data_IF_780683326157
#
_entry.id   IF_780683326157
#
_cell.length_a   1.000
_cell.length_b   1.000
_cell.length_c   1.000
_cell.angle_alpha   90.00
_cell.angle_beta   90.00
_cell.angle_gamma   90.00
#
_symmetry.space_group_name_H-M   'P 1'
#
loop_
_entity.id
_entity.type
_entity.pdbx_description
1 polymer ?
#
# COMPACT_ATOMS: atom_id res chain seq x y z
N UNK A 1 -4.55 4.46 35.54
CA UNK A 1 -5.37 4.26 34.13
C UNK A 1 -4.30 3.86 33.08
N UNK A 2 -4.05 2.40 32.80
CA UNK A 2 -2.41 2.04 32.10
C UNK A 2 -2.74 2.69 30.79
N UNK A 3 -1.38 3.62 30.96
CA UNK A 3 -1.05 4.59 29.48
C UNK A 3 -1.36 3.43 28.29
N UNK A 4 -1.88 3.61 27.39
CA UNK A 4 -1.87 2.94 26.10
C UNK A 4 -0.59 3.40 25.77
N UNK A 5 0.55 2.04 25.23
CA UNK A 5 1.66 2.44 25.05
C UNK A 5 2.20 3.91 23.84
N UNK A 6 2.22 4.75 23.64
CA UNK A 6 2.27 5.59 22.67
C UNK A 6 2.29 5.16 21.04
N UNK A 7 1.90 5.18 20.24
CA UNK A 7 1.70 4.83 18.78
C UNK A 7 3.18 5.06 18.13
N UNK A 8 3.72 4.04 17.19
CA UNK A 8 5.02 3.49 16.71
C UNK A 8 4.10 4.47 15.55
N UNK A 9 5.39 5.42 14.89
CA UNK A 9 4.55 6.23 13.66
C UNK A 9 5.41 5.84 12.03
N UNK A 10 6.59 4.93 12.11
CA UNK A 10 7.35 4.36 11.60
C UNK A 10 6.54 2.71 11.09
N UNK A 11 6.31 2.70 12.07
CA UNK A 11 5.64 1.24 12.25
C UNK A 11 4.21 1.66 11.24
N UNK A 12 3.38 2.44 11.63
CA UNK A 12 2.13 2.89 11.03
C UNK A 12 2.27 3.25 9.82
N UNK A 13 3.29 3.91 9.31
CA UNK A 13 3.75 4.64 8.02
C UNK A 13 3.88 2.77 7.38
N UNK A 14 4.76 1.78 7.66
CA UNK A 14 4.98 0.96 6.43
C UNK A 14 3.29 0.13 6.44
N UNK A 15 2.93 0.21 7.31
CA UNK A 15 1.40 -0.69 7.60
C UNK A 15 -0.10 0.17 6.57
N UNK A 16 0.17 1.30 6.99
CA UNK A 16 -0.45 2.16 5.78
C UNK A 16 -0.25 2.20 4.46
N UNK A 17 0.66 1.82 4.22
CA UNK A 17 1.72 1.75 2.71
C UNK A 17 1.52 0.50 2.36
N UNK A 18 2.10 -0.44 2.98
CA UNK A 18 1.90 -2.10 2.28
C UNK A 18 0.93 -3.05 2.64
N UNK A 19 -0.39 -2.12 3.81
CA UNK A 19 -1.92 -3.08 3.80
C UNK A 19 -3.03 -1.79 4.33
N UNK A 20 -3.31 -0.91 3.30
CA UNK A 20 -3.62 0.29 3.59
C UNK A 20 -4.91 0.05 4.00
N UNK A 21 -5.81 -1.01 3.83
CA UNK A 21 -7.60 -1.69 3.90
C UNK A 21 -6.98 -2.08 5.65
N UNK A 22 -5.72 -2.47 6.19
CA UNK A 22 -6.03 -3.06 7.84
C UNK A 22 -6.70 -2.01 8.68
N UNK A 23 -5.96 -0.87 8.55
CA UNK A 23 -6.87 0.34 9.71
C UNK A 23 -7.98 1.54 9.21
N UNK A 24 -8.88 0.78 9.55
CA UNK A 24 -9.83 0.95 8.91
C UNK A 24 -10.28 2.65 9.74
N UNK A 25 -10.92 3.35 9.45
CA UNK A 25 -11.33 4.72 9.87
C UNK A 25 -12.40 4.79 10.95
N UNK A 26 -13.22 3.41 10.77
CA UNK A 26 -14.08 3.54 11.66
C UNK A 26 -14.06 2.08 13.14
N UNK A 27 -12.87 1.83 12.84
CA UNK A 27 -12.12 0.88 13.71
C UNK A 27 -11.31 1.74 14.56
N UNK A 28 -10.53 2.47 13.94
CA UNK A 28 -9.27 3.13 14.68
C UNK A 28 -9.19 4.67 14.67
N UNK A 29 -10.95 4.87 15.23
CA UNK A 29 -11.03 6.56 15.40
C UNK A 29 -9.56 7.16 15.57
N UNK A 30 -9.21 6.34 16.81
CA UNK A 30 -8.20 7.82 17.94
C UNK A 30 -7.06 7.91 17.15
N UNK A 31 -6.71 6.72 16.09
CA UNK A 31 -5.53 6.92 15.27
C UNK A 31 -5.91 8.30 14.29
N UNK A 32 -7.16 8.55 13.81
CA UNK A 32 -7.37 9.22 12.69
C UNK A 32 -7.27 10.89 13.58
N UNK A 33 -7.75 10.89 14.75
CA UNK A 33 -7.91 12.04 15.54
C UNK A 33 -6.58 13.04 16.04
N UNK A 34 -5.38 11.95 15.91
CA UNK A 34 -4.30 12.40 16.69
C UNK A 34 -3.31 13.08 15.27
N UNK A 35 -2.67 13.99 15.23
CA UNK A 35 -2.38 15.10 14.89
C UNK A 35 -0.64 14.59 14.53
N UNK A 36 -0.09 13.97 15.01
CA UNK A 36 0.64 13.86 14.59
C UNK A 36 0.95 12.56 13.53
N UNK A 37 -0.33 11.06 13.87
CA UNK A 37 -0.58 10.48 12.69
C UNK A 37 -0.73 11.28 11.25
N UNK A 38 -1.46 12.73 11.35
CA UNK A 38 -1.98 12.70 10.50
C UNK A 38 -1.02 13.27 9.20
N UNK A 39 0.54 13.68 9.47
CA UNK A 39 1.39 13.77 9.18
C UNK A 39 1.91 12.43 8.21
N UNK A 40 2.15 11.39 9.08
CA UNK A 40 2.13 10.27 8.67
C UNK A 40 1.14 9.32 7.46
N UNK A 41 0.53 9.26 7.63
CA UNK A 41 -1.43 9.28 7.08
C UNK A 41 -0.98 10.27 5.83
N UNK A 42 -0.66 11.30 5.28
CA UNK A 42 -0.43 11.88 4.44
C UNK A 42 0.98 12.09 3.34
N UNK A 43 2.28 11.03 3.92
CA UNK A 43 2.97 10.62 3.23
C UNK A 43 2.74 9.11 3.14
N UNK A 44 2.49 8.51 3.78
CA UNK A 44 1.44 6.66 3.21
C UNK A 44 0.87 7.25 2.03
N UNK A 45 -0.12 8.60 2.02
CA UNK A 45 -0.65 8.51 0.74
C UNK A 45 -0.02 9.07 -0.16
N UNK A 46 1.00 9.81 -0.58
CA UNK A 46 1.84 10.07 -1.43
C UNK A 46 2.59 9.52 -1.91
N UNK A 47 3.11 8.14 -1.06
CA UNK A 47 4.06 7.34 -1.08
C UNK A 47 2.93 5.85 -2.21
N UNK A 48 2.14 5.80 -1.67
CA UNK A 48 1.22 4.88 -2.41
C UNK A 48 0.50 5.20 -3.78
N UNK A 49 0.97 6.69 -3.77
CA UNK A 49 0.29 7.59 -5.12
C UNK A 49 1.70 7.40 -5.75
N UNK A 50 2.74 7.14 -5.63
CA UNK A 50 3.87 6.77 -6.57
C UNK A 50 3.87 5.86 -7.05
N UNK A 51 4.15 4.43 -5.91
CA UNK A 51 3.82 3.46 -5.91
C UNK A 51 2.90 2.80 -7.36
N UNK A 52 1.84 3.48 -7.24
CA UNK A 52 1.14 3.13 -8.17
C UNK A 52 1.34 4.29 -9.86
N UNK A 53 1.86 4.68 -9.51
CA UNK A 53 2.27 5.57 -10.95
C UNK A 53 3.62 5.07 -11.64
N UNK A 54 4.66 4.30 -10.62
CA UNK A 54 5.49 3.75 -11.17
C UNK A 54 5.09 1.91 -11.74
N UNK A 55 4.40 1.64 -11.16
CA UNK A 55 3.52 0.23 -11.56
C UNK A 55 3.05 0.60 -12.69
N UNK A 56 2.27 1.35 -13.15
CA UNK A 56 1.38 1.79 -13.88
C UNK A 56 2.43 2.48 -15.50
N UNK A 57 4.01 2.21 -15.03
CA UNK A 57 4.45 2.57 -16.19
C UNK A 57 4.81 4.07 -16.75
N UNK A 58 4.99 4.63 -15.17
CA UNK A 58 6.20 5.60 -15.86
C UNK A 58 7.12 5.75 -16.27
N UNK A 59 7.61 6.60 -17.42
CA UNK A 59 9.06 6.49 -18.01
C UNK A 59 10.24 7.24 -16.92
N UNK A 60 11.38 6.91 -17.15
CA UNK A 60 12.49 7.88 -16.83
C UNK A 60 12.80 7.85 -15.58
N UNK A 61 12.53 6.84 -14.78
CA UNK A 61 12.58 6.74 -13.39
C UNK A 61 14.09 6.87 -13.53
N UNK A 62 14.32 7.16 -12.21
CA UNK A 62 15.92 7.17 -11.50
C UNK A 62 16.15 7.63 -10.12
N UNK A 63 16.84 6.88 -9.17
CA UNK A 63 17.59 7.63 -7.94
C UNK A 63 18.60 8.35 -7.64
N UNK A 64 18.81 9.05 -7.24
CA UNK A 64 19.86 9.64 -6.96
C UNK A 64 20.21 9.54 -5.28
N UNK A 65 21.44 8.91 -4.48
CA UNK A 65 21.39 8.59 -3.67
C UNK A 65 21.41 9.95 -2.17
N UNK A 66 20.59 10.27 -1.56
CA UNK A 66 21.06 11.62 -0.71
C UNK A 66 22.52 11.24 0.49
N UNK A 67 22.78 12.15 1.09
CA UNK A 67 23.67 11.66 2.05
C UNK A 67 23.11 11.56 3.78
N UNK A 68 21.88 11.55 3.62
CA UNK A 68 21.37 11.03 4.69
C UNK A 68 20.99 9.33 4.59
N UNK A 69 20.77 8.63 3.66
CA UNK A 69 21.05 7.49 3.83
C UNK A 69 19.47 6.98 2.94
N UNK A 70 18.85 7.96 2.49
CA UNK A 70 17.67 8.08 1.34
C UNK A 70 17.91 8.46 0.36
N UNK A 71 17.00 8.76 -1.07
CA UNK A 71 17.23 9.07 -2.08
C UNK A 71 16.25 10.11 -2.51
N UNK A 72 16.77 10.71 -3.50
CA UNK A 72 15.57 11.43 -4.53
C UNK A 72 15.15 11.02 -5.66
N UNK A 73 14.18 10.46 -5.88
CA UNK A 73 13.69 9.95 -6.52
C UNK A 73 12.87 10.91 -7.79
N UNK A 74 13.22 10.68 -8.77
CA UNK A 74 12.88 11.10 -10.28
C UNK A 74 12.17 10.31 -11.02
N UNK A 75 10.87 10.64 -11.59
CA UNK A 75 10.29 9.92 -13.07
C UNK A 75 9.15 11.02 -13.67
N UNK A 76 9.20 10.57 -14.81
CA UNK A 76 7.99 11.42 -15.62
C UNK A 76 6.63 10.63 -15.63
N UNK A 77 5.55 11.22 -15.45
CA UNK A 77 4.33 10.74 -15.82
C UNK A 77 3.53 10.89 -16.76
N UNK A 78 3.66 10.20 -18.67
CA UNK A 78 3.51 10.59 -19.39
C UNK A 78 1.84 10.89 -19.63
N UNK A 79 1.06 10.06 -18.89
CA UNK A 79 -0.51 10.87 -19.34
C UNK A 79 -0.77 12.38 -18.21
N UNK A 80 0.60 12.34 -17.55
CA UNK A 80 0.11 14.32 -16.99
C UNK A 80 1.23 14.82 -17.90
N UNK A 81 2.09 14.37 -18.91
CA UNK A 81 3.03 15.33 -19.43
C UNK A 81 3.91 16.13 -18.29
N UNK A 82 3.86 15.12 -17.14
CA UNK A 82 4.71 15.90 -16.03
C UNK A 82 5.65 15.55 -15.39
N UNK A 83 6.86 15.94 -15.06
CA UNK A 83 7.94 15.50 -14.17
C UNK A 83 8.27 15.38 -13.04
N UNK A 84 8.27 14.64 -11.65
CA UNK A 84 8.06 14.33 -10.48
C UNK A 84 9.43 13.93 -10.03
N UNK A 85 9.36 14.38 -8.84
CA UNK A 85 10.68 14.66 -7.77
C UNK A 85 10.19 14.49 -6.47
N UNK A 86 10.76 13.38 -5.77
CA UNK A 86 10.43 13.32 -3.87
C UNK A 86 11.44 12.45 -3.85
N UNK A 87 11.79 13.72 -2.75
CA UNK A 87 13.04 13.57 -1.49
C UNK A 87 12.44 12.12 -0.70
N UNK A 88 12.88 11.24 -1.10
CA UNK A 88 12.68 10.01 -0.01
C UNK A 88 13.83 9.60 1.57
N UNK A 89 13.57 9.22 2.75
CA UNK A 89 14.18 8.68 3.77
C UNK A 89 14.69 7.26 3.31
N UNK A 90 15.40 6.92 4.44
CA UNK A 90 15.91 5.87 4.25
C UNK A 90 14.86 4.01 4.21
N UNK A 91 13.84 4.74 5.08
CA UNK A 91 12.71 3.63 5.37
C UNK A 91 11.65 4.17 4.23
N UNK A 92 11.50 5.01 4.13
CA UNK A 92 10.60 5.22 2.72
C UNK A 92 10.47 4.62 0.96
N UNK A 93 12.34 4.59 1.21
CA UNK A 93 12.88 3.92 -0.14
C UNK A 93 13.01 2.71 -0.01
N UNK A 94 12.90 1.68 1.32
CA UNK A 94 12.97 0.50 1.28
C UNK A 94 11.23 0.27 1.60
N UNK A 95 10.21 0.49 1.53
CA UNK A 95 8.93 0.59 1.93
C UNK A 95 8.45 0.92 0.23
N UNK A 96 9.00 1.59 -0.35
CA UNK A 96 8.69 1.94 -1.59
C UNK A 96 9.17 0.69 -2.60
N UNK A 97 10.75 -0.07 -2.81
CA UNK A 97 10.93 -1.06 -3.05
C UNK A 97 10.31 -2.27 -3.04
N UNK A 98 9.66 -2.43 -1.67
CA UNK A 98 9.07 -3.38 -1.72
C UNK A 98 7.45 -3.19 -2.25
N UNK A 99 7.09 -3.06 -1.89
CA UNK A 99 6.08 -1.40 -2.27
C UNK A 99 5.60 -1.80 -4.25
N UNK A 100 6.96 -1.41 -4.49
CA UNK A 100 6.74 -1.44 -5.82
C UNK A 100 7.28 -3.24 -6.62
N UNK A 101 8.25 -4.19 -6.13
CA UNK A 101 7.89 -5.11 -6.18
C UNK A 101 7.01 -5.90 -5.89
N UNK A 102 6.00 -5.51 -5.08
CA UNK A 102 4.26 -6.50 -4.81
C UNK A 102 3.45 -6.02 -5.88
N UNK A 103 3.10 -4.89 -6.29
CA UNK A 103 2.92 -4.38 -7.32
C UNK A 103 2.82 -4.76 -8.62
N UNK A 104 4.45 -4.64 -9.31
CA UNK A 104 4.80 -5.82 -10.27
C UNK A 104 4.33 -7.09 -10.51
N UNK A 105 4.36 -8.22 -8.71
CA UNK A 105 4.23 -9.36 -9.12
C UNK A 105 2.30 -9.37 -9.18
N UNK A 106 1.65 -8.56 -8.86
CA UNK A 106 -0.18 -8.66 -8.81
C UNK A 106 -0.54 -8.34 -10.00
N UNK A 107 0.10 -7.85 -10.67
CA UNK A 107 0.09 -6.75 -11.91
C UNK A 107 1.03 -7.69 -12.85
N UNK A 108 0.32 -8.49 -13.86
CA UNK A 108 0.96 -9.41 -14.69
C UNK A 108 1.80 -8.07 -15.72
N UNK A 109 3.69 -7.93 -15.81
CA UNK A 109 3.74 -7.12 -16.40
C UNK A 109 3.92 -7.82 -17.67
N UNK A 110 3.42 -7.42 -18.79
CA UNK A 110 3.62 -8.01 -20.08
C UNK A 110 5.12 -7.90 -20.62
N UNK A 111 5.97 -9.21 -21.40
CA UNK A 111 7.35 -9.13 -20.88
C UNK A 111 7.79 -8.44 -21.90
N UNK A 112 8.82 -7.69 -21.72
CA UNK A 112 9.74 -7.07 -22.37
C UNK A 112 10.00 -7.68 -24.27
N UNK A 113 8.95 -7.68 -25.30
CA UNK A 113 8.90 -8.20 -26.50
C UNK A 113 10.84 -7.68 -26.79
N UNK A 114 11.61 -8.77 -26.94
CA UNK A 114 13.37 -8.56 -27.18
C UNK A 114 12.78 -8.22 -28.52
N UNK A 115 13.24 -7.11 -28.78
CA UNK A 115 13.61 -7.01 -30.58
C UNK A 115 14.43 -7.73 -31.02
N UNK A 116 14.28 -8.91 -31.51
CA UNK A 116 14.90 -9.34 -32.71
C UNK A 116 15.78 -8.38 -33.16
N UNK A 117 17.08 -8.38 -33.30
CA UNK A 117 17.74 -7.70 -34.56
C UNK A 117 17.29 -8.15 -36.00
N UNK A 118 17.02 -7.69 -36.68
CA UNK A 118 16.34 -7.91 -38.21
C UNK A 118 16.39 -6.59 -38.77
N UNK A 119 17.75 -6.53 -39.64
CA UNK A 119 17.86 -5.75 -40.57
C UNK A 119 16.89 -5.56 -41.55
N UNK A 120 16.30 -4.31 -41.03
CA UNK A 120 15.50 -3.84 -43.12
C UNK A 120 15.42 -2.10 -42.90
N UNK A 121 15.85 -1.55 -44.05
CA UNK A 121 16.06 -0.02 -44.09
C UNK A 121 14.40 0.58 -44.85
N UNK A 122 13.61 1.23 -44.46
CA UNK A 122 12.84 2.06 -45.01
C UNK A 122 12.76 3.46 -44.58
N UNK A 123 12.73 4.58 -45.48
CA UNK A 123 12.53 5.57 -45.17
C UNK A 123 10.75 6.22 -45.52
N UNK A 124 11.00 6.70 -44.60
CA UNK A 124 9.02 7.48 -44.35
C UNK A 124 8.40 7.93 -43.10
N UNK A 125 8.44 8.96 -43.45
CA UNK A 125 7.56 10.19 -42.23
C UNK A 125 7.32 9.97 -41.12
N UNK A 126 7.58 11.12 -40.44
CA UNK A 126 8.17 11.17 -38.90
C UNK A 126 6.46 11.58 -38.25
N UNK A 127 5.94 10.25 -37.67
CA UNK A 127 4.97 10.31 -36.68
C UNK A 127 5.31 10.54 -35.45
N UNK A 128 5.20 11.19 -34.58
CA UNK A 128 6.13 11.48 -33.65
C UNK A 128 6.32 9.47 -32.84
N UNK A 129 7.26 9.74 -32.02
CA UNK A 129 7.08 8.16 -31.12
C UNK A 129 6.24 8.52 -30.46
N UNK A 130 5.49 7.01 -30.81
CA UNK A 130 4.54 6.26 -29.57
C UNK A 130 5.13 6.58 -28.30
N UNK A 131 4.55 6.70 -27.32
CA UNK A 131 5.39 6.15 -26.24
C UNK A 131 6.14 5.03 -25.66
N UNK A 132 7.24 5.06 -25.63
CA UNK A 132 7.95 3.71 -25.22
C UNK A 132 7.50 2.40 -24.60
N UNK A 133 6.67 2.00 -24.96
CA UNK A 133 5.91 1.08 -23.34
C UNK A 133 6.76 0.50 -22.79
N UNK A 134 6.36 0.48 -21.35
CA UNK A 134 6.90 0.11 -20.51
C UNK A 134 8.68 0.25 -20.36
N UNK A 135 8.78 1.30 -20.20
CA UNK A 135 10.49 1.57 -19.76
C UNK A 135 10.37 0.34 -18.24
N UNK A 136 11.55 -0.98 -18.47
CA UNK A 136 11.62 -1.82 -17.51
C UNK A 136 12.12 -1.03 -16.09
N UNK A 137 11.37 -1.10 -14.95
CA UNK A 137 11.71 -0.38 -13.22
C UNK A 137 13.05 -0.85 -13.36
N UNK A 138 14.20 0.89 -13.19
CA UNK A 138 15.60 0.80 -12.61
C UNK A 138 15.86 -0.54 -11.75
N UNK A 139 17.04 -0.82 -11.79
CA UNK A 139 17.29 -1.87 -11.26
C UNK A 139 17.55 -1.43 -9.21
N UNK A 140 17.57 0.09 -9.74
CA UNK A 140 17.70 0.13 -7.94
C UNK A 140 16.73 0.78 -7.63
N UNK A 141 15.23 0.53 -7.91
CA UNK A 141 14.08 0.19 -7.33
C UNK A 141 13.75 -1.72 -7.03
N UNK A 142 14.80 -2.57 -7.35
CA UNK A 142 14.73 -3.73 -7.05
C UNK A 142 14.73 -3.86 -5.56
N UNK A 143 14.22 -4.87 -4.50
CA UNK A 143 14.66 -4.67 -3.18
C UNK A 143 15.90 -5.27 -3.14
N UNK A 144 16.59 -4.32 -1.84
CA UNK A 144 17.67 -4.96 -1.40
C UNK A 144 17.26 -5.72 0.19
N UNK A 145 18.07 -6.60 0.24
CA UNK A 145 18.24 -8.07 1.73
C UNK A 145 17.83 -6.77 2.96
N UNK A 146 18.38 -5.58 3.06
CA UNK A 146 18.51 -4.62 3.70
C UNK A 146 16.86 -4.34 4.29
N UNK A 147 16.02 -3.95 3.06
CA UNK A 147 14.47 -3.77 3.16
C UNK A 147 13.86 -4.23 3.97
N UNK A 148 14.08 -5.58 3.32
CA UNK A 148 13.23 -6.76 4.43
C UNK A 148 13.18 -6.22 5.89
N UNK A 149 14.60 -6.23 6.48
CA UNK A 149 14.87 -6.29 8.15
C UNK A 149 14.91 -4.87 8.62
N UNK A 150 14.52 -3.89 7.69
CA UNK A 150 14.16 -2.49 8.65
C UNK A 150 12.64 -2.52 8.60
N UNK A 151 11.98 -3.07 7.32
CA UNK A 151 10.41 -3.09 7.60
C UNK A 151 10.25 -3.87 8.79
N UNK A 152 10.53 -5.18 8.75
CA UNK A 152 10.32 -5.95 9.87
C UNK A 152 10.77 -5.15 11.16
N UNK A 153 11.80 -4.74 11.45
CA UNK A 153 11.99 -3.94 12.94
C UNK A 153 11.50 -3.12 13.14
N UNK A 154 10.59 -2.30 11.68
CA UNK A 154 9.70 -1.26 11.98
C UNK A 154 8.16 -1.84 12.62
N UNK A 155 8.22 -3.04 11.77
CA UNK A 155 6.71 -3.79 12.23
C UNK A 155 7.06 -4.18 13.70
N UNK A 156 7.76 -4.79 13.81
CA UNK A 156 7.88 -5.51 15.44
C UNK A 156 7.93 -4.23 16.37
N UNK A 157 7.89 -3.27 16.19
CA UNK A 157 7.84 -2.22 17.39
C UNK A 157 6.00 -1.74 17.30
N UNK A 158 5.18 -1.87 16.56
CA UNK A 158 4.00 -1.63 16.09
C UNK A 158 3.29 -2.63 16.99
N UNK A 159 3.52 -3.87 17.27
CA UNK A 159 2.53 -5.31 17.60
C UNK A 159 3.56 -4.99 19.17
N UNK A 160 3.20 -4.29 20.32
CA UNK A 160 3.26 -5.23 21.46
C UNK A 160 3.67 -6.88 21.45
N UNK A 161 5.24 -7.47 21.86
CA UNK A 161 4.88 -8.45 21.90
C UNK A 161 3.54 -9.09 23.00
N UNK A 162 2.79 -9.53 22.49
CA UNK A 162 1.74 -10.12 23.18
C UNK A 162 1.96 -11.33 23.45
N UNK A 163 2.45 -11.20 25.15
CA UNK A 163 3.03 -12.33 25.95
C UNK A 163 2.22 -13.49 25.53
N UNK A 164 3.13 -14.61 24.76
CA UNK A 164 2.90 -15.81 25.51
C UNK A 164 3.03 -16.12 27.05
N UNK A 165 1.91 -14.98 27.63
CA UNK A 165 1.11 -15.98 29.10
C UNK A 165 0.80 -16.73 29.15
N UNK A 166 1.30 -17.73 29.52
CA UNK A 166 0.58 -19.18 29.34
C UNK A 166 -0.79 -19.72 29.53
N UNK A 167 -0.82 -20.72 28.30
CA UNK A 167 -1.82 -21.69 28.66
C UNK A 167 -2.38 -21.91 30.12
N UNK A 168 -3.20 -21.40 30.92
CA UNK A 168 -3.06 -22.13 32.12
C UNK A 168 -3.85 -23.83 31.78
N UNK A 169 -3.35 -24.86 31.82
CA UNK A 169 -4.33 -26.21 31.63
C UNK A 169 -5.33 -26.33 32.67
N UNK A 170 -6.50 -25.96 32.03
CA UNK A 170 -7.75 -25.66 32.54
C UNK A 170 -8.73 -27.29 32.27
N UNK A 171 -8.04 -28.36 32.81
CA UNK A 171 -8.71 -29.40 32.98
C UNK A 171 -10.12 -29.72 33.66
N UNK A 172 -11.19 -29.71 33.57
CA UNK A 172 -12.47 -30.21 34.35
C UNK A 172 -13.47 -29.94 33.08
N UNK A 173 -14.06 -30.95 32.43
CA UNK A 173 -15.31 -32.01 33.14
C UNK A 173 -16.58 -30.93 33.33
N UNK A 174 -17.61 -31.52 32.27
CA UNK A 174 -18.71 -32.07 32.00
C UNK A 174 -20.05 -31.14 32.85
N UNK A 175 -20.72 -30.65 31.74
CA UNK A 175 -22.09 -31.23 31.63
C UNK A 175 -22.44 -31.07 30.10
N UNK A 176 -23.39 -32.12 29.50
CA UNK A 176 -24.31 -32.10 28.88
C UNK A 176 -25.89 -31.64 29.05
N UNK A 177 -26.41 -30.76 28.38
CA UNK A 177 -27.79 -31.28 27.29
C UNK A 177 -28.44 -30.12 27.52
N UNK A 178 -29.75 -30.03 26.46
CA UNK A 178 -29.92 -29.76 25.16
C UNK A 178 -31.35 -28.85 25.59
N UNK A 179 -31.18 -28.10 24.27
CA UNK A 179 -32.82 -27.69 23.91
C UNK A 179 -32.66 -26.33 22.83
N UNK A 180 -32.77 -26.99 21.51
CA UNK A 180 -33.27 -25.72 20.58
C UNK A 180 -34.68 -26.29 20.54
N UNK A 181 -35.77 -25.58 19.84
CA UNK A 181 -35.48 -24.55 18.73
C UNK A 181 -36.72 -23.14 19.13
N UNK A 182 -36.30 -22.47 17.92
CA UNK A 182 -37.22 -21.95 17.18
C UNK A 182 -36.95 -20.42 16.63
N UNK A 183 -36.97 -20.81 14.83
CA UNK A 183 -36.72 -19.88 13.77
C UNK A 183 -37.79 -19.35 12.89
N UNK A 184 -38.36 -18.44 14.67
CA UNK A 184 -39.38 -17.45 13.87
C UNK A 184 -39.72 -16.57 14.61
N UNK A 185 -39.10 -15.29 14.38
CA UNK A 185 -39.43 -13.70 14.37
C UNK A 185 -38.80 -12.83 13.82
N UNK A 186 -38.08 -12.75 13.05
CA UNK A 186 -37.60 -11.42 12.75
C UNK A 186 -38.59 -10.89 11.06
N UNK A 187 -39.49 -10.77 10.82
CA UNK A 187 -40.33 -10.04 9.78
C UNK A 187 -39.66 -8.50 9.77
N UNK A 188 -38.29 -7.69 8.81
CA UNK A 188 -38.36 -6.39 9.17
C UNK A 188 -39.23 -5.92 8.36
N UNK A 189 -39.66 -4.57 8.56
CA UNK A 189 -40.60 -4.00 7.67
C UNK A 189 -39.97 -3.49 6.86
N UNK A 190 -40.43 -3.50 5.74
CA UNK A 190 -40.36 -2.58 3.92
C UNK A 190 -41.12 -1.24 4.57
N UNK A 191 -40.37 -0.24 5.01
CA UNK A 191 -40.73 0.90 4.46
C UNK A 191 -40.28 1.52 3.21
N UNK A 192 -40.98 1.00 1.98
CA UNK A 192 -40.45 2.12 0.66
C UNK A 192 -41.48 2.20 0.06
N UNK A 193 -42.27 3.39 0.05
CA UNK A 193 -43.06 3.97 -0.51
C UNK A 193 -43.22 5.06 -0.21
N UNK A 194 -43.71 6.34 -1.50
CA UNK A 194 -44.22 7.19 -1.43
C UNK A 194 -43.18 8.69 -1.19
N UNK A 195 -42.41 9.34 -1.85
CA UNK A 195 -42.11 10.03 -2.46
C UNK A 195 -42.33 10.36 -3.70
N UNK A 196 -43.01 10.70 -4.46
CA UNK A 196 -42.94 11.25 -5.97
C UNK A 196 -44.47 12.68 -5.09
N UNK A 197 -44.48 13.22 -5.86
CA UNK A 197 -45.43 14.29 -6.07
C UNK A 197 -45.15 15.64 -5.00
N UNK A 198 -44.34 17.01 -5.58
CA UNK A 198 -44.57 17.84 -6.00
C UNK A 198 -43.43 18.38 -6.29
N UNK A 199 -43.40 18.82 -7.49
CA UNK A 199 -42.51 20.25 -7.99
C UNK A 199 -44.01 21.57 -8.75
N UNK A 200 -42.99 22.85 -8.37
CA UNK A 200 -43.50 23.66 -8.60
C UNK A 200 -43.98 23.96 -10.35
#
# INVERSE_FOLDING_TARGET
>A
MKGSPPIDLEALFVALVLAPSTFSRNRFYSLYADPETRRVRRRAALLRSIVRQLVAGADRAGLAPAASGGALLTYDVPSLGLKRTAALDALELAVLRIAVARGVARGKVPPPRQQAAGDAQQEGEAAPPAPAAGAALPRDLLPEPADTSRIERALARLLPEEGLVGVPGSSGEGQVEPGGPDPATRTLPRDREQRETQAP
#
